data_IF_030329712528
#
_entry.id   IF_030329712528
#
_cell.length_a   1.000
_cell.length_b   1.000
_cell.length_c   1.000
_cell.angle_alpha   90.00
_cell.angle_beta   90.00
_cell.angle_gamma   90.00
#
_symmetry.space_group_name_H-M   'P 1'
#
loop_
_entity.id
_entity.type
_entity.pdbx_description
1 polymer ?
#
# COMPACT_ATOMS: atom_id res chain seq x y z
N UNK A 1 16.41 -7.35 4.40
CA UNK A 1 15.59 -7.47 4.05
C UNK A 1 13.85 -8.95 4.10
N UNK A 2 13.51 -8.59 5.48
CA UNK A 2 12.37 -9.31 5.30
C UNK A 2 11.05 -9.91 4.04
N UNK A 3 10.58 -11.07 4.10
CA UNK A 3 9.37 -10.91 2.96
C UNK A 3 8.26 -10.35 3.27
N UNK A 4 8.16 -9.76 4.33
CA UNK A 4 7.11 -8.46 4.19
C UNK A 4 7.54 -7.52 3.84
N UNK A 5 8.44 -7.21 4.35
CA UNK A 5 9.34 -5.60 3.17
C UNK A 5 9.04 -5.60 1.87
N UNK A 6 9.77 -6.48 1.66
CA UNK A 6 9.69 -7.16 -0.25
C UNK A 6 7.99 -6.86 -0.29
N UNK A 7 7.36 -7.59 -0.06
CA UNK A 7 5.87 -7.27 -0.46
C UNK A 7 5.33 -5.92 -0.56
N UNK A 8 5.82 -5.14 0.67
CA UNK A 8 5.18 -4.02 0.62
C UNK A 8 5.40 -3.04 -0.31
N UNK A 9 7.08 -3.07 -0.37
CA UNK A 9 7.86 -2.78 -1.51
C UNK A 9 7.25 -2.81 -2.87
N UNK A 10 7.10 -3.62 -3.17
CA UNK A 10 6.21 -4.63 -4.84
C UNK A 10 4.99 -4.35 -5.00
N UNK A 11 4.07 -4.32 -3.90
CA UNK A 11 2.77 -3.70 -3.64
C UNK A 11 2.88 -2.07 -3.73
N UNK A 12 3.39 -1.67 -3.24
CA UNK A 12 3.85 0.12 -3.38
C UNK A 12 3.94 0.29 -4.77
N UNK A 13 5.02 -0.14 -5.21
CA UNK A 13 5.77 -0.12 -6.54
C UNK A 13 4.62 -0.04 -7.72
N UNK A 14 3.78 -1.46 -7.98
CA UNK A 14 2.76 -1.76 -8.62
C UNK A 14 1.86 -0.63 -8.30
N UNK A 15 1.07 -0.33 -7.20
CA UNK A 15 0.25 1.19 -7.71
C UNK A 15 0.54 2.29 -8.20
N UNK A 16 1.83 2.48 -7.53
CA UNK A 16 2.40 3.71 -8.53
C UNK A 16 2.69 3.24 -10.33
N UNK A 17 3.06 2.92 -10.54
CA UNK A 17 3.04 2.05 -11.74
C UNK A 17 1.58 2.40 -12.54
N UNK A 18 0.66 1.22 -11.77
CA UNK A 18 -0.83 2.08 -12.51
C UNK A 18 -1.65 2.83 -12.20
N UNK A 19 -0.51 4.16 -11.91
CA UNK A 19 -0.96 5.64 -11.55
C UNK A 19 -2.13 5.97 -10.35
N UNK A 20 -1.65 4.84 -9.54
CA UNK A 20 -2.65 5.03 -7.77
C UNK A 20 -1.86 5.27 -7.14
N UNK A 21 -2.90 6.34 -6.09
CA UNK A 21 -1.97 7.06 -5.05
C UNK A 21 -2.23 6.07 -3.54
N UNK A 22 -1.39 5.66 -2.91
CA UNK A 22 -1.19 5.39 -1.75
C UNK A 22 -1.40 6.10 -0.43
N UNK A 23 -2.35 6.66 0.63
CA UNK A 23 -2.55 7.77 1.46
C UNK A 23 -2.92 7.17 2.87
N UNK A 24 -1.99 7.53 3.90
CA UNK A 24 -2.09 6.76 4.87
C UNK A 24 -3.55 8.06 5.85
N UNK A 25 -4.39 7.31 6.37
CA UNK A 25 -5.83 7.71 6.51
C UNK A 25 -5.40 7.89 8.32
N UNK A 26 -6.39 8.41 9.32
CA UNK A 26 -6.56 8.81 10.23
C UNK A 26 -6.71 7.15 10.95
N UNK A 27 -5.55 6.93 12.04
CA UNK A 27 -5.69 5.72 12.42
C UNK A 27 -4.54 4.35 11.76
N UNK A 28 -4.11 5.14 10.88
CA UNK A 28 -2.64 4.11 10.18
C UNK A 28 -3.24 3.16 9.26
N UNK A 29 -4.07 3.41 8.21
CA UNK A 29 -4.79 2.70 7.66
C UNK A 29 -4.59 2.98 6.11
N UNK A 30 -3.82 2.22 5.35
CA UNK A 30 -3.66 2.74 3.57
C UNK A 30 -4.88 2.66 3.23
N UNK A 31 -5.24 3.80 2.40
CA UNK A 31 -6.47 3.87 1.19
C UNK A 31 -5.62 4.22 0.43
N UNK A 32 -6.22 3.27 -0.95
CA UNK A 32 -5.24 3.75 -2.13
C UNK A 32 -6.98 4.44 -3.10
N UNK A 33 -6.62 5.14 -4.29
CA UNK A 33 -6.96 5.73 -5.36
C UNK A 33 -6.52 6.30 -6.45
N UNK A 34 -6.83 5.97 -7.67
CA UNK A 34 -8.87 5.66 -7.83
C UNK A 34 -8.49 3.93 -7.67
N UNK A 35 -9.81 3.80 -7.20
CA UNK A 35 -9.78 2.33 -7.00
C UNK A 35 -10.55 1.34 -8.20
N UNK A 36 -11.13 2.29 -9.47
CA UNK A 36 -11.77 1.77 -10.62
C UNK A 36 -10.71 1.09 -11.25
N UNK A 37 -10.97 0.08 -11.74
CA UNK A 37 -10.08 -0.97 -12.37
C UNK A 37 -9.51 -1.72 -11.74
N UNK A 38 -9.26 -1.60 -10.30
CA UNK A 38 -8.24 -2.16 -9.30
C UNK A 38 -8.75 -3.91 -9.69
N UNK A 39 -7.11 -4.57 -9.16
CA UNK A 39 -7.60 -6.53 -9.56
C UNK A 39 -8.47 -6.31 -7.89
N UNK A 40 -9.31 -7.54 -7.80
CA UNK A 40 -9.60 -8.20 -6.08
C UNK A 40 -9.01 -8.67 -5.54
N UNK A 41 -7.73 -8.96 -6.37
CA UNK A 41 -6.47 -9.72 -5.40
C UNK A 41 -5.69 -8.60 -4.82
N UNK A 42 -5.49 -7.14 -5.78
CA UNK A 42 -4.44 -5.93 -4.89
C UNK A 42 -5.42 -5.38 -3.88
N UNK A 43 -6.34 -5.34 -4.01
CA UNK A 43 -7.46 -4.84 -2.66
C UNK A 43 -6.99 -5.88 -1.61
N UNK A 44 -7.22 -7.76 -1.71
CA UNK A 44 -6.83 -8.80 -0.75
C UNK A 44 -5.95 -8.55 -0.55
N UNK A 45 -4.65 -7.95 -1.12
CA UNK A 45 -3.41 -7.94 -0.62
C UNK A 45 -2.71 -6.66 0.73
N UNK A 46 -3.59 -5.19 -0.22
CA UNK A 46 -3.68 -4.33 1.02
C UNK A 46 -4.00 -4.43 2.29
N UNK A 47 -5.55 -4.98 1.63
CA UNK A 47 -6.06 -5.72 3.31
C UNK A 47 -5.19 -6.43 4.22
N UNK A 48 -4.43 -7.28 3.50
CA UNK A 48 -3.53 -7.95 4.29
C UNK A 48 -2.00 -7.12 5.02
N UNK A 49 -1.55 -6.09 3.86
CA UNK A 49 -0.28 -5.58 4.73
C UNK A 49 -1.06 -3.72 5.53
N UNK A 50 -2.65 -3.68 5.48
CA UNK A 50 -2.94 -2.78 6.19
C UNK A 50 -2.81 -3.45 8.07
N UNK A 51 -3.38 -4.46 8.03
CA UNK A 51 -4.00 -5.45 8.89
C UNK A 51 -2.54 -5.83 10.10
N UNK A 52 -1.71 -5.22 9.79
CA UNK A 52 -0.38 -5.14 10.68
C UNK A 52 0.48 -3.67 10.97
N UNK A 53 -0.30 -2.59 10.30
CA UNK A 53 0.48 -1.59 9.83
C UNK A 53 1.26 -0.87 9.09
N UNK A 54 1.82 -2.10 8.53
CA UNK A 54 3.03 -2.27 7.61
C UNK A 54 3.48 -1.58 6.63
N UNK A 55 2.15 -1.27 5.62
CA UNK A 55 1.81 -0.54 4.96
C UNK A 55 1.96 1.06 5.35
N UNK A 56 1.16 1.51 6.45
CA UNK A 56 1.30 2.74 6.64
C UNK A 56 2.45 3.41 7.25
N UNK A 57 3.53 2.32 7.65
CA UNK A 57 4.56 3.17 8.02
C UNK A 57 5.94 3.12 7.07
N UNK A 58 5.47 1.96 5.85
CA UNK A 58 6.52 2.08 4.90
C UNK A 58 5.74 3.56 3.42
N UNK A 59 4.43 3.92 3.63
CA UNK A 59 4.14 5.48 2.84
C UNK A 59 4.15 6.26 3.80
N UNK A 60 4.50 6.24 4.94
CA UNK A 60 5.36 7.53 5.88
C UNK A 60 6.67 7.70 5.46
N UNK A 61 6.93 6.70 5.59
CA UNK A 61 8.77 6.63 5.46
C UNK A 61 9.00 6.87 3.76
N UNK A 62 8.17 6.76 2.85
CA UNK A 62 8.36 7.34 1.89
C UNK A 62 7.50 8.69 0.68
N UNK A 63 6.41 8.79 1.44
CA UNK A 63 6.07 10.32 1.11
C UNK A 63 6.50 11.41 1.15
N UNK A 64 7.99 11.30 2.51
CA UNK A 64 8.15 12.59 2.85
C UNK A 64 9.56 12.62 2.24
N UNK A 65 9.70 12.14 1.37
CA UNK A 65 11.24 12.58 0.04
C UNK A 65 10.49 13.55 -0.77
#
# INVERSE_FOLDING_TARGET
MSDIEKRISQFAEKMKSEGRVLSVMDGGWVAVSPTTGMAAFDMVEMTKLNAKGYLAAYVLANNEK
#
